data_IF_546657421150
#
_entry.id   IF_546657421150
#
_cell.length_a   1.000
_cell.length_b   1.000
_cell.length_c   1.000
_cell.angle_alpha   90.00
_cell.angle_beta   90.00
_cell.angle_gamma   90.00
#
_symmetry.space_group_name_H-M   'P 1'
#
loop_
_entity.id
_entity.type
_entity.pdbx_description
1 polymer ?
#
# COMPACT_ATOMS: atom_id res chain seq x y z
N UNK A 1 33.14 -11.48 -13.23
CA UNK A 1 31.59 -11.50 -13.16
C UNK A 1 31.43 -12.04 -14.65
N UNK A 2 30.23 -13.39 -14.45
CA UNK A 2 30.27 -13.80 -15.68
C UNK A 2 28.88 -13.57 -16.67
N UNK A 3 28.30 -13.85 -17.32
CA UNK A 3 27.20 -12.91 -18.54
C UNK A 3 26.06 -13.57 -17.56
N UNK A 4 26.35 -14.19 -16.67
CA UNK A 4 24.79 -14.73 -15.75
C UNK A 4 24.70 -13.94 -15.10
N UNK A 5 25.67 -14.03 -14.35
CA UNK A 5 26.27 -12.61 -13.28
C UNK A 5 25.64 -11.66 -13.63
N UNK A 6 26.04 -10.91 -14.97
CA UNK A 6 25.58 -9.33 -15.76
C UNK A 6 23.83 -9.45 -15.89
N UNK A 7 23.52 -10.90 -16.03
CA UNK A 7 21.57 -11.06 -16.51
C UNK A 7 21.07 -10.77 -15.13
N UNK A 8 21.44 -11.48 -13.96
CA UNK A 8 20.74 -11.34 -12.65
C UNK A 8 20.85 -9.64 -11.56
N UNK A 9 21.76 -9.64 -12.40
CA UNK A 9 22.37 -7.74 -11.71
C UNK A 9 21.22 -6.86 -12.39
N UNK A 10 21.17 -7.32 -13.86
CA UNK A 10 19.72 -5.99 -14.74
C UNK A 10 18.73 -6.24 -14.06
N UNK A 11 17.92 -8.06 -14.20
CA UNK A 11 17.17 -8.41 -13.73
C UNK A 11 16.24 -7.31 -12.53
N UNK A 12 17.54 -7.95 -11.17
CA UNK A 12 17.15 -7.25 -9.95
C UNK A 12 17.14 -5.91 -9.93
N UNK A 13 18.03 -5.03 -10.88
CA UNK A 13 17.82 -3.79 -10.96
C UNK A 13 16.64 -3.08 -11.37
N UNK A 14 16.34 -3.60 -12.48
CA UNK A 14 14.85 -3.53 -12.56
C UNK A 14 13.63 -3.82 -12.14
N UNK A 15 13.77 -4.69 -11.64
CA UNK A 15 12.68 -5.23 -10.25
C UNK A 15 12.72 -3.99 -9.58
N UNK A 16 13.58 -3.45 -8.79
CA UNK A 16 13.98 -2.76 -7.75
C UNK A 16 13.28 -1.31 -8.03
N UNK A 17 13.83 -0.88 -9.74
CA UNK A 17 13.38 -0.12 -9.83
C UNK A 17 11.63 0.52 -9.95
N UNK A 18 10.87 -1.06 -10.87
CA UNK A 18 9.53 -1.03 -10.87
C UNK A 18 8.49 -1.14 -9.56
N UNK A 19 9.48 -1.31 -8.43
CA UNK A 19 8.66 -1.79 -7.08
C UNK A 19 8.66 0.16 -6.45
N UNK A 20 10.03 0.76 -6.42
CA UNK A 20 10.28 2.06 -6.25
C UNK A 20 9.30 3.12 -6.73
N UNK A 21 8.54 2.69 -8.07
CA UNK A 21 7.90 3.78 -8.93
C UNK A 21 6.28 3.23 -7.85
N UNK A 22 5.79 1.80 -8.51
CA UNK A 22 5.06 1.48 -7.87
C UNK A 22 4.38 1.68 -6.50
N UNK A 23 5.13 2.03 -5.23
CA UNK A 23 5.25 2.97 -3.78
C UNK A 23 5.22 4.36 -4.46
N UNK A 24 5.60 5.45 -5.62
CA UNK A 24 5.62 6.60 -5.40
C UNK A 24 4.36 6.73 -6.08
N UNK A 25 3.43 6.13 -6.90
CA UNK A 25 2.19 6.09 -7.22
C UNK A 25 1.25 6.08 -6.62
N UNK A 26 1.22 4.97 -5.88
CA UNK A 26 0.74 4.94 -4.84
C UNK A 26 0.43 5.81 -3.11
N UNK A 27 1.65 5.81 -2.93
CA UNK A 27 1.52 7.12 -1.91
C UNK A 27 1.05 8.33 -2.22
N UNK A 28 1.69 8.87 -3.74
CA UNK A 28 1.16 10.17 -4.14
C UNK A 28 -0.59 9.68 -4.01
N UNK A 29 -1.20 8.81 -4.62
CA UNK A 29 -2.33 8.52 -5.13
C UNK A 29 -3.53 8.55 -4.12
N UNK A 30 -2.52 8.03 -2.86
CA UNK A 30 -2.72 8.06 -1.30
C UNK A 30 -3.35 9.73 -1.29
N UNK A 31 -2.32 10.27 -0.81
CA UNK A 31 -1.97 11.65 -0.21
C UNK A 31 -2.90 12.28 -1.28
N UNK A 32 -3.33 12.05 -2.60
CA UNK A 32 -4.66 13.45 -3.42
C UNK A 32 -5.84 12.65 -2.73
N UNK A 33 -6.43 11.50 -2.75
CA UNK A 33 -7.30 10.74 -2.04
C UNK A 33 -7.80 11.61 -0.81
N UNK A 34 -6.76 11.28 0.51
CA UNK A 34 -6.92 12.12 1.45
C UNK A 34 -7.24 13.45 1.64
N UNK A 35 -6.72 14.47 0.82
CA UNK A 35 -6.19 15.65 0.38
C UNK A 35 -8.21 16.23 -0.21
N UNK A 36 -8.29 15.22 -0.67
CA UNK A 36 -9.56 14.94 -1.78
C UNK A 36 -11.31 14.91 -0.71
N UNK A 37 -10.53 14.21 0.33
CA UNK A 37 -11.51 13.77 1.18
C UNK A 37 -12.00 14.79 2.35
N UNK A 38 -11.21 14.91 2.86
CA UNK A 38 -11.02 16.39 3.44
C UNK A 38 -11.36 17.82 3.26
N UNK A 39 -10.96 17.80 1.76
CA UNK A 39 -12.01 18.93 0.70
C UNK A 39 -13.61 18.83 0.61
N UNK A 40 -13.61 17.77 0.30
CA UNK A 40 -14.96 17.19 0.06
C UNK A 40 -16.06 17.51 1.94
N UNK A 41 -15.18 17.05 2.85
CA UNK A 41 -15.48 17.03 4.17
C UNK A 41 -15.94 18.63 4.80
N UNK A 42 -14.90 19.82 4.44
CA UNK A 42 -15.20 20.89 4.72
C UNK A 42 -16.18 21.45 4.05
N UNK A 43 -15.45 21.24 2.25
CA UNK A 43 -17.12 22.03 2.06
C UNK A 43 -18.62 21.63 2.50
N UNK A 44 -18.71 20.56 2.94
CA UNK A 44 -20.18 19.90 3.63
C UNK A 44 -20.48 20.36 4.51
N UNK A 45 -19.45 20.84 5.98
CA UNK A 45 -19.57 21.15 7.08
C UNK A 45 -19.72 22.83 7.12
N UNK A 46 -19.52 23.49 6.35
CA UNK A 46 -19.92 24.67 5.62
C UNK A 46 -21.38 25.32 5.25
N UNK A 47 -21.96 23.86 4.97
CA UNK A 47 -23.66 23.76 4.99
C UNK A 47 -23.96 23.70 6.42
N UNK A 48 -25.21 24.69 6.96
CA UNK A 48 -25.57 25.15 7.99
C UNK A 48 -26.43 23.74 8.76
N UNK A 49 -26.30 22.60 8.16
CA UNK A 49 -26.88 21.62 9.01
C UNK A 49 -25.52 21.08 9.94
N UNK A 50 -25.78 20.18 10.70
CA UNK A 50 -24.69 19.14 11.69
C UNK A 50 -24.36 18.18 11.23
N UNK A 51 -23.10 17.60 11.08
CA UNK A 51 -22.99 16.62 10.58
C UNK A 51 -23.93 15.30 10.48
N UNK A 52 -24.04 14.55 9.37
CA UNK A 52 -24.90 13.23 10.08
C UNK A 52 -23.37 12.50 10.71
N UNK A 53 -23.74 11.92 11.89
CA UNK A 53 -22.51 11.18 12.40
C UNK A 53 -22.61 9.66 11.79
N UNK A 54 -23.60 9.61 11.08
CA UNK A 54 -23.25 7.83 10.19
C UNK A 54 -22.56 8.22 9.25
N UNK A 55 -22.77 9.43 8.60
CA UNK A 55 -21.63 10.27 7.21
C UNK A 55 -20.48 10.04 7.61
N UNK A 56 -20.07 10.96 8.78
CA UNK A 56 -19.02 11.10 9.12
C UNK A 56 -18.11 9.39 9.71
N UNK A 57 -18.70 8.58 9.88
CA UNK A 57 -18.50 7.28 10.35
C UNK A 57 -18.05 6.10 9.30
N UNK A 58 -19.08 6.58 7.71
CA UNK A 58 -18.78 5.91 7.01
C UNK A 58 -17.46 6.59 6.18
N UNK A 59 -17.34 8.14 6.17
CA UNK A 59 -15.66 8.64 5.80
C UNK A 59 -14.76 7.79 6.29
N UNK A 60 -14.59 7.91 7.70
CA UNK A 60 -13.83 7.12 8.88
C UNK A 60 -13.37 5.82 7.78
N UNK A 61 -14.12 4.77 7.59
CA UNK A 61 -13.98 3.20 7.19
C UNK A 61 -13.93 3.14 6.19
N UNK A 62 -14.26 4.79 5.05
CA UNK A 62 -13.65 4.35 3.42
C UNK A 62 -11.92 4.46 3.81
N UNK A 63 -11.73 5.53 4.31
CA UNK A 63 -10.41 6.51 4.67
C UNK A 63 -9.50 5.05 5.40
N UNK A 64 -10.13 4.61 5.94
CA UNK A 64 -9.13 3.36 6.74
C UNK A 64 -8.95 2.11 5.82
N UNK A 65 -10.35 1.81 4.87
CA UNK A 65 -9.57 1.01 4.20
C UNK A 65 -9.24 1.60 3.09
N UNK A 66 -9.47 2.23 2.27
CA UNK A 66 -8.28 3.22 1.15
C UNK A 66 -6.91 3.63 2.15
N UNK A 67 -6.83 3.23 3.23
CA UNK A 67 -4.96 3.48 3.53
C UNK A 67 -4.62 2.42 3.67
N UNK A 68 -5.36 1.38 4.27
CA UNK A 68 -5.23 -0.39 4.29
C UNK A 68 -4.51 -0.67 3.07
N UNK A 69 -5.37 -0.51 2.30
CA UNK A 69 -4.91 -0.66 0.23
C UNK A 69 -4.07 -0.29 0.14
N UNK A 70 -3.67 1.04 0.46
CA UNK A 70 -2.34 1.97 -0.08
C UNK A 70 -1.27 0.74 0.43
N UNK A 71 -1.24 0.63 1.94
CA UNK A 71 0.06 0.36 3.04
C UNK A 71 0.12 -1.40 2.50
N UNK A 72 -0.76 -2.04 2.28
CA UNK A 72 -1.13 -3.42 0.94
C UNK A 72 -0.26 -3.43 0.02
N UNK A 73 -0.39 -2.39 -0.54
CA UNK A 73 0.28 -2.21 -2.13
C UNK A 73 1.38 -1.90 -2.05
N UNK A 74 1.85 -0.62 -1.28
CA UNK A 74 3.37 -0.44 -1.42
C UNK A 74 3.93 -0.71 0.04
N UNK A 75 3.74 -1.70 0.62
CA UNK A 75 3.91 -2.64 1.72
C UNK A 75 5.18 -3.29 1.46
N UNK A 76 4.78 -4.23 0.35
CA UNK A 76 5.63 -5.08 -0.16
C UNK A 76 6.37 -4.76 -0.78
N UNK A 77 6.62 -4.00 -1.90
CA UNK A 77 7.75 -2.89 -2.73
C UNK A 77 8.55 -2.43 -1.50
N UNK A 78 8.02 -1.93 -0.88
CA UNK A 78 8.83 -1.12 0.41
C UNK A 78 9.51 -2.42 1.47
N UNK A 79 9.40 -3.29 1.55
CA UNK A 79 9.69 -4.24 2.30
C UNK A 79 11.01 -5.28 1.06
N UNK A 80 10.55 -5.44 -0.10
CA UNK A 80 11.67 -5.50 -0.76
C UNK A 80 12.87 -4.46 -1.05
N UNK A 81 12.61 -3.59 -1.53
CA UNK A 81 13.42 -2.46 -1.87
C UNK A 81 14.27 -2.42 -0.27
N UNK A 82 13.72 -2.22 1.08
CA UNK A 82 14.66 -2.25 2.10
C UNK A 82 15.60 -3.23 2.13
N UNK A 83 14.89 -4.51 1.81
CA UNK A 83 16.11 -5.76 1.88
C UNK A 83 17.41 -5.81 0.63
N UNK A 84 16.67 -5.08 -0.07
CA UNK A 84 17.65 -4.93 -1.04
C UNK A 84 19.19 -3.84 -1.08
N UNK A 85 18.69 -3.25 -0.35
CA UNK A 85 19.63 -2.27 0.02
C UNK A 85 20.64 -2.47 1.39
N UNK A 86 19.71 -3.21 2.34
CA UNK A 86 20.40 -4.01 3.56
C UNK A 86 21.47 -4.58 2.86
N UNK A 87 22.98 -4.19 3.25
CA UNK A 87 24.20 -5.26 3.01
C UNK A 87 24.16 -6.29 3.79
N UNK A 88 23.49 -7.49 3.40
CA UNK A 88 23.63 -8.42 4.47
C UNK A 88 25.12 -9.38 3.74
N UNK A 89 25.66 -9.26 4.85
CA UNK A 89 27.13 -9.89 5.35
C UNK A 89 27.72 -11.31 4.83
N UNK A 90 26.70 -12.19 4.42
CA UNK A 90 26.73 -13.53 4.18
C UNK A 90 26.31 -14.77 3.44
N UNK A 91 24.99 -13.94 2.48
CA UNK A 91 23.81 -14.71 2.19
C UNK A 91 23.79 -14.57 0.61
N UNK A 92 24.19 -15.35 -0.26
CA UNK A 92 24.04 -15.47 -1.41
C UNK A 92 22.99 -14.95 -1.99
N UNK A 93 22.39 -14.56 -3.30
CA UNK A 93 21.28 -13.89 -4.00
C UNK A 93 19.69 -14.63 -4.10
N UNK A 94 19.98 -15.93 -4.01
CA UNK A 94 19.03 -16.97 -3.94
C UNK A 94 18.41 -16.90 -2.41
N UNK A 95 18.99 -16.69 -1.46
CA UNK A 95 18.84 -17.06 0.01
C UNK A 95 18.21 -15.32 0.53
N UNK A 96 18.41 -14.34 -0.20
CA UNK A 96 17.76 -12.84 -0.30
C UNK A 96 16.62 -12.83 -0.85
N UNK A 97 16.13 -13.23 -2.38
CA UNK A 97 15.00 -13.88 -2.71
C UNK A 97 14.32 -14.63 -1.74
N UNK A 98 14.32 -15.56 -1.06
CA UNK A 98 13.46 -16.77 -0.09
C UNK A 98 13.28 -15.85 1.10
N UNK A 99 14.06 -14.92 1.71
CA UNK A 99 14.02 -14.15 3.12
C UNK A 99 12.86 -12.84 2.04
N UNK A 100 13.00 -12.59 1.16
CA UNK A 100 12.00 -11.20 0.79
C UNK A 100 10.51 -11.74 0.48
N UNK A 101 10.53 -13.16 -0.01
CA UNK A 101 9.37 -13.67 -0.33
C UNK A 101 8.46 -14.23 0.86
N UNK A 102 9.62 -14.48 2.47
CA UNK A 102 8.86 -14.81 3.81
C UNK A 102 8.41 -13.72 4.20
N UNK A 103 8.87 -12.75 4.14
CA UNK A 103 8.89 -11.39 4.13
C UNK A 103 7.06 -10.74 3.82
N UNK A 104 6.83 -10.59 2.68
CA UNK A 104 6.02 -10.37 1.59
C UNK A 104 4.97 -11.38 1.48
N UNK A 105 4.98 -12.19 2.64
CA UNK A 105 4.17 -13.70 2.36
C UNK A 105 2.68 -12.36 3.69
N UNK A 106 3.43 -11.66 4.36
CA UNK A 106 2.29 -10.70 5.44
C UNK A 106 1.67 -9.96 4.77
N UNK A 107 2.04 -9.15 3.43
CA UNK A 107 1.69 -8.38 3.22
C UNK A 107 0.71 -9.04 1.78
N UNK A 108 0.85 -10.09 1.41
CA UNK A 108 -0.14 -11.03 0.38
C UNK A 108 -2.02 -10.80 1.23
N UNK A 109 -1.13 -11.96 2.62
CA UNK A 109 -2.48 -11.89 3.63
C UNK A 109 -3.21 -10.87 3.54
N UNK A 110 -2.50 -9.82 4.16
CA UNK A 110 -3.22 -8.42 4.09
C UNK A 110 -3.97 -7.91 2.91
N UNK A 111 -3.77 -7.94 1.89
CA UNK A 111 -4.17 -7.22 0.92
C UNK A 111 -5.75 -7.15 0.79
N UNK A 112 -6.42 -8.44 0.74
CA UNK A 112 -7.84 -8.79 0.87
C UNK A 112 -8.87 -7.68 2.11
N UNK A 113 -8.05 -7.15 3.06
CA UNK A 113 -8.76 -6.81 4.12
C UNK A 113 -9.57 -6.01 3.97
N UNK A 114 -8.84 -4.33 3.12
CA UNK A 114 -9.42 -3.11 2.65
C UNK A 114 -10.98 -3.38 2.52
N UNK A 115 -11.04 -4.46 1.11
CA UNK A 115 -12.37 -4.98 0.25
C UNK A 115 -13.42 -5.41 1.29
N UNK A 116 -12.74 -6.64 2.53
CA UNK A 116 -13.81 -6.69 3.63
C UNK A 116 -14.44 -5.65 4.51
N UNK A 117 -13.63 -4.59 4.79
CA UNK A 117 -14.12 -3.39 5.41
C UNK A 117 -14.86 -2.52 4.72
N UNK A 118 -14.33 -2.32 3.93
CA UNK A 118 -15.49 -1.68 2.57
C UNK A 118 -16.96 -2.24 2.61
N UNK A 119 -16.70 -3.05 2.37
CA UNK A 119 -18.08 -4.18 1.38
C UNK A 119 -18.74 -4.20 3.08
N UNK A 120 -17.99 -4.26 4.30
CA UNK A 120 -19.16 -4.22 5.77
C UNK A 120 -19.72 -2.50 5.92
N UNK A 121 -18.99 -1.82 5.87
CA UNK A 121 -19.25 -0.21 5.86
C UNK A 121 -20.17 0.11 5.12
N UNK A 122 -20.24 -0.27 3.73
CA UNK A 122 -21.28 0.08 2.64
C UNK A 122 -22.74 -0.88 3.01
N UNK A 123 -22.74 -2.38 3.68
CA UNK A 123 -24.08 -2.80 4.04
C UNK A 123 -24.86 -2.69 5.10
N UNK A 124 -23.55 -1.73 5.90
CA UNK A 124 -24.20 -0.68 7.31
C UNK A 124 -25.22 0.64 6.42
N UNK A 125 -24.89 1.28 5.85
CA UNK A 125 -25.55 1.80 5.42
C UNK A 125 -26.90 1.80 4.29
N UNK A 126 -26.81 0.83 4.00
CA UNK A 126 -28.15 0.65 2.85
C UNK A 126 -29.59 -0.39 4.17
N UNK A 127 -29.01 -0.49 5.42
CA UNK A 127 -29.61 -0.99 6.65
C UNK A 127 -30.06 -0.26 7.58
#
# INVERSE_FOLDING_TARGET
MTPDDQALLIDFGENIFLQALQVIIFVAGWGLFVGMSLALYLALRNSEGKPNKMMVLCLIGIFLGFTWTAAGAAGSPLDYIQLAFIKHPSKDLAAQGDLVDDKTAFWSDMSLWSETVNVRAALAIVN
#
